data_IF_490937595140
#
_entry.id   IF_490937595140
#
_cell.length_a   1.000
_cell.length_b   1.000
_cell.length_c   1.000
_cell.angle_alpha   90.00
_cell.angle_beta   90.00
_cell.angle_gamma   90.00
#
_symmetry.space_group_name_H-M   'P 1'
#
loop_
_entity.id
_entity.type
_entity.pdbx_description
1 polymer ?
#
# COMPACT_ATOMS: atom_id res chain seq x y z
N UNK A 1 -25.67 -9.94 -23.98
CA UNK A 1 -26.51 -11.70 -23.56
C UNK A 1 -25.63 -12.66 -23.25
N UNK A 2 -25.30 -12.83 -22.20
CA UNK A 2 -24.57 -14.50 -22.37
C UNK A 2 -25.22 -15.19 -22.30
N UNK A 3 -25.10 -16.42 -23.78
CA UNK A 3 -26.01 -17.54 -24.11
C UNK A 3 -25.73 -18.48 -22.84
N UNK A 4 -27.28 -18.57 -22.31
CA UNK A 4 -27.66 -19.70 -21.50
C UNK A 4 -26.99 -21.11 -22.07
N UNK A 5 -25.80 -21.33 -20.97
CA UNK A 5 -25.19 -23.13 -20.74
C UNK A 5 -25.76 -23.73 -20.38
N UNK A 6 -26.56 -24.51 -21.16
CA UNK A 6 -27.51 -25.87 -21.18
C UNK A 6 -27.47 -27.16 -21.19
N UNK A 7 -26.45 -27.35 -21.78
CA UNK A 7 -26.19 -28.45 -23.06
C UNK A 7 -24.78 -29.06 -22.22
N UNK A 8 -25.59 -30.84 -22.11
CA UNK A 8 -24.12 -31.66 -21.67
C UNK A 8 -23.73 -32.74 -22.73
N UNK A 9 -22.60 -33.27 -22.22
CA UNK A 9 -22.56 -34.74 -23.50
C UNK A 9 -22.21 -35.77 -22.20
N UNK A 10 -23.05 -36.98 -22.87
CA UNK A 10 -23.24 -38.00 -22.38
C UNK A 10 -23.02 -39.32 -22.89
N UNK A 11 -22.25 -40.27 -22.34
CA UNK A 11 -22.14 -41.71 -23.34
C UNK A 11 -23.13 -42.27 -23.18
N UNK A 12 -23.40 -43.20 -24.00
CA UNK A 12 -24.28 -44.76 -24.37
C UNK A 12 -24.94 -44.99 -22.67
N UNK A 13 -23.79 -45.36 -22.24
CA UNK A 13 -23.79 -45.76 -20.88
C UNK A 13 -24.16 -44.85 -19.46
N UNK A 14 -24.91 -43.12 -19.99
CA UNK A 14 -25.27 -42.55 -19.35
C UNK A 14 -24.10 -42.04 -18.37
N UNK A 15 -22.69 -41.72 -18.62
CA UNK A 15 -21.67 -41.51 -18.21
C UNK A 15 -21.70 -39.46 -18.31
N UNK A 16 -21.48 -38.48 -17.80
CA UNK A 16 -21.81 -37.27 -18.39
C UNK A 16 -19.72 -36.92 -17.99
N UNK A 17 -19.20 -36.09 -19.40
CA UNK A 17 -18.09 -35.96 -19.68
C UNK A 17 -18.46 -34.76 -19.48
N UNK A 18 -18.82 -33.91 -20.25
CA UNK A 18 -19.13 -32.57 -19.78
C UNK A 18 -20.48 -31.38 -20.02
N UNK A 19 -20.54 -30.65 -18.98
CA UNK A 19 -21.62 -30.23 -18.64
C UNK A 19 -21.39 -28.34 -19.07
N UNK A 20 -22.98 -27.70 -18.81
CA UNK A 20 -22.53 -26.38 -19.14
C UNK A 20 -21.68 -25.47 -20.35
N UNK A 21 -22.40 -26.43 -21.51
CA UNK A 21 -21.86 -25.75 -22.53
C UNK A 21 -22.65 -24.90 -23.53
N UNK A 22 -22.78 -24.38 -23.70
CA UNK A 22 -23.87 -23.13 -24.85
C UNK A 22 -23.56 -23.69 -26.04
N UNK A 23 -24.76 -23.15 -26.58
CA UNK A 23 -25.32 -23.69 -27.82
C UNK A 23 -24.09 -23.97 -29.16
N UNK A 24 -23.10 -22.86 -28.75
CA UNK A 24 -22.13 -22.92 -30.09
C UNK A 24 -21.27 -23.84 -29.51
N UNK A 25 -20.97 -24.13 -28.19
CA UNK A 25 -20.09 -25.46 -27.98
C UNK A 25 -20.63 -26.74 -28.14
N UNK A 26 -22.02 -26.79 -27.70
CA UNK A 26 -22.47 -27.98 -28.08
C UNK A 26 -22.55 -28.44 -29.03
N UNK A 27 -22.96 -27.75 -30.28
CA UNK A 27 -22.86 -27.54 -32.13
C UNK A 27 -21.26 -27.70 -32.62
N UNK A 28 -20.67 -27.34 -32.05
CA UNK A 28 -19.00 -27.85 -32.44
C UNK A 28 -18.54 -29.30 -31.77
N UNK A 29 -18.96 -29.71 -31.02
CA UNK A 29 -18.88 -30.73 -30.24
C UNK A 29 -19.74 -31.73 -30.86
N UNK A 30 -21.10 -31.98 -31.24
CA UNK A 30 -21.76 -32.55 -32.03
C UNK A 30 -20.99 -32.59 -33.81
N UNK A 31 -20.74 -31.77 -34.10
CA UNK A 31 -20.39 -31.38 -35.50
C UNK A 31 -18.60 -32.35 -35.36
N UNK A 32 -18.54 -32.18 -34.24
CA UNK A 32 -17.21 -32.94 -34.27
C UNK A 32 -17.66 -34.94 -33.89
N UNK A 33 -18.28 -34.91 -33.00
CA UNK A 33 -18.94 -36.58 -33.10
C UNK A 33 -19.68 -37.17 -34.30
N UNK A 34 -20.04 -36.35 -35.60
CA UNK A 34 -20.44 -36.86 -36.81
C UNK A 34 -19.20 -36.96 -37.37
N UNK A 35 -18.27 -36.27 -37.50
CA UNK A 35 -16.99 -36.48 -38.19
C UNK A 35 -15.91 -37.47 -37.86
N UNK A 36 -16.20 -37.65 -36.32
CA UNK A 36 -15.47 -38.53 -35.82
C UNK A 36 -16.17 -40.03 -35.62
N UNK A 37 -16.52 -41.33 -36.10
CA UNK A 37 -17.21 -41.85 -36.11
C UNK A 37 -16.73 -43.14 -35.17
N UNK A 38 -15.45 -42.52 -34.29
CA UNK A 38 -15.20 -43.70 -33.45
C UNK A 38 -15.43 -43.50 -32.11
N UNK A 39 -16.49 -42.88 -31.63
CA UNK A 39 -17.02 -42.37 -30.74
C UNK A 39 -18.33 -43.15 -30.53
N UNK A 40 -18.62 -44.10 -30.50
CA UNK A 40 -20.51 -44.83 -30.89
C UNK A 40 -20.98 -44.06 -29.31
N UNK A 41 -22.10 -43.57 -29.18
CA UNK A 41 -22.49 -43.81 -28.18
C UNK A 41 -23.04 -42.12 -27.57
N UNK A 42 -21.74 -41.34 -28.09
CA UNK A 42 -21.81 -39.95 -26.74
C UNK A 42 -22.51 -39.27 -27.80
N UNK A 43 -22.88 -38.61 -26.97
CA UNK A 43 -24.22 -37.71 -27.38
C UNK A 43 -24.57 -36.22 -26.64
N UNK A 44 -24.99 -35.13 -27.45
CA UNK A 44 -25.02 -33.68 -26.37
C UNK A 44 -26.88 -33.58 -26.75
N UNK A 45 -26.56 -33.31 -24.29
CA UNK A 45 -28.30 -33.40 -24.27
C UNK A 45 -28.55 -32.17 -23.56
N UNK A 46 -30.04 -31.64 -23.08
CA UNK A 46 -30.34 -30.49 -23.03
C UNK A 46 -30.23 -30.99 -21.20
N UNK A 47 -30.18 -29.94 -20.60
CA UNK A 47 -30.01 -30.05 -18.96
C UNK A 47 -31.23 -29.63 -18.53
N UNK A 48 -32.22 -31.05 -17.48
CA UNK A 48 -33.35 -30.38 -17.05
C UNK A 48 -33.10 -29.70 -15.62
N UNK A 49 -32.12 -28.75 -15.42
CA UNK A 49 -32.23 -27.88 -14.61
C UNK A 49 -31.37 -26.71 -14.53
N UNK A 50 -31.01 -25.14 -15.05
CA UNK A 50 -30.43 -24.22 -15.15
C UNK A 50 -29.56 -24.25 -13.72
N UNK A 51 -28.35 -24.71 -13.08
CA UNK A 51 -28.19 -24.50 -12.16
C UNK A 51 -27.16 -23.21 -12.20
N UNK A 52 -27.59 -22.70 -11.03
CA UNK A 52 -27.23 -21.14 -11.31
C UNK A 52 -25.86 -21.00 -11.63
N UNK A 53 -25.45 -20.40 -12.45
CA UNK A 53 -23.65 -20.60 -12.75
C UNK A 53 -23.20 -19.84 -11.35
N UNK A 54 -22.32 -20.87 -10.89
CA UNK A 54 -21.37 -19.95 -9.96
C UNK A 54 -20.41 -19.26 -10.76
N UNK A 55 -20.41 -17.95 -10.39
CA UNK A 55 -19.73 -16.57 -11.04
C UNK A 55 -18.05 -17.11 -10.93
N UNK A 56 -18.00 -16.65 -12.14
CA UNK A 56 -16.69 -16.95 -12.37
C UNK A 56 -15.66 -16.71 -10.90
N UNK A 57 -14.23 -17.51 -10.58
CA UNK A 57 -14.07 -17.03 -9.32
C UNK A 57 -12.92 -15.98 -10.18
N UNK A 58 -13.46 -14.31 -9.79
CA UNK A 58 -12.63 -13.21 -10.31
C UNK A 58 -11.52 -12.73 -9.14
N UNK A 59 -10.31 -13.39 -9.77
CA UNK A 59 -8.94 -12.73 -8.83
C UNK A 59 -9.77 -11.97 -7.99
N UNK A 60 -9.09 -11.65 -6.98
CA UNK A 60 -9.94 -10.59 -5.52
C UNK A 60 -9.62 -9.31 -6.19
N UNK A 61 -10.71 -8.67 -6.81
CA UNK A 61 -10.65 -7.00 -6.43
C UNK A 61 -10.03 -6.64 -5.93
N UNK A 62 -8.53 -6.23 -5.67
CA UNK A 62 -7.67 -5.53 -4.63
C UNK A 62 -8.75 -3.86 -4.63
N UNK A 63 -9.90 -4.20 -3.72
CA UNK A 63 -10.78 -3.09 -3.88
C UNK A 63 -9.72 -1.40 -3.39
N UNK A 64 -9.70 -0.95 -4.29
CA UNK A 64 -9.53 0.16 -4.54
C UNK A 64 -9.45 1.38 -2.91
N UNK A 65 -8.30 1.23 -2.20
CA UNK A 65 -8.93 1.81 -0.74
C UNK A 65 -10.03 3.42 -1.45
N UNK A 66 -10.77 3.99 -0.86
CA UNK A 66 -12.08 4.46 -1.27
C UNK A 66 -11.58 6.27 -1.02
N UNK A 67 -10.30 6.66 -1.03
CA UNK A 67 -9.65 7.69 -1.05
C UNK A 67 -9.68 8.33 -2.28
N UNK A 68 -10.14 9.12 -2.73
CA UNK A 68 -10.36 9.60 -4.01
C UNK A 68 -8.99 10.01 -4.17
N UNK A 69 -8.85 10.21 -5.47
CA UNK A 69 -7.52 10.33 -6.52
C UNK A 69 -7.25 11.65 -6.02
N UNK A 70 -6.35 12.64 -5.74
CA UNK A 70 -5.94 13.76 -5.97
C UNK A 70 -5.79 14.60 -7.26
N UNK A 71 -6.71 15.78 -7.70
CA UNK A 71 -7.66 16.62 -9.05
C UNK A 71 -5.99 17.15 -9.02
N UNK A 72 -5.18 16.35 -10.16
CA UNK A 72 -4.34 17.18 -10.71
C UNK A 72 -4.65 17.72 -12.13
N UNK A 73 -4.22 18.75 -11.97
CA UNK A 73 -3.81 19.06 -13.73
C UNK A 73 -3.40 18.12 -14.54
N UNK A 74 -4.28 17.54 -15.65
CA UNK A 74 -3.22 16.71 -16.79
C UNK A 74 -2.25 17.29 -17.59
N UNK A 75 -1.30 16.52 -17.48
CA UNK A 75 0.34 16.32 -17.82
C UNK A 75 0.97 17.06 -16.74
N UNK A 76 0.55 17.05 -15.65
CA UNK A 76 1.36 17.24 -13.78
C UNK A 76 1.10 16.43 -13.40
N UNK A 77 0.81 14.98 -13.32
CA UNK A 77 0.86 14.00 -12.86
C UNK A 77 2.62 13.39 -11.94
N UNK A 78 3.56 13.61 -13.14
CA UNK A 78 5.05 13.53 -12.78
C UNK A 78 5.85 14.43 -11.35
N UNK A 79 5.07 15.84 -11.84
CA UNK A 79 5.37 17.34 -11.09
C UNK A 79 5.02 16.94 -9.97
N UNK A 80 3.29 16.19 -9.39
CA UNK A 80 3.07 15.99 -8.17
C UNK A 80 3.72 15.07 -7.89
N UNK A 81 3.84 13.81 -8.57
CA UNK A 81 4.49 12.61 -7.78
C UNK A 81 6.27 12.97 -7.38
N UNK A 82 6.59 14.19 -7.79
CA UNK A 82 8.49 14.80 -7.68
C UNK A 82 8.16 15.00 -6.38
N UNK A 83 6.92 16.18 -6.14
CA UNK A 83 6.43 17.47 -4.57
C UNK A 83 6.18 15.93 -3.41
N UNK A 84 5.61 15.49 -4.60
CA UNK A 84 5.16 14.21 -3.49
C UNK A 84 6.21 13.53 -2.78
N UNK A 85 7.76 13.09 -3.32
CA UNK A 85 8.44 12.39 -2.89
C UNK A 85 9.67 12.92 -1.60
N UNK A 86 9.91 14.22 -2.63
CA UNK A 86 10.53 15.12 -1.56
C UNK A 86 9.82 15.43 -0.20
N UNK A 87 8.64 16.35 -0.40
CA UNK A 87 7.86 15.76 0.76
C UNK A 87 7.66 14.71 1.90
N UNK A 88 8.02 13.71 0.74
CA UNK A 88 8.23 12.37 2.00
C UNK A 88 9.47 12.26 2.43
N UNK A 89 10.33 12.49 1.98
CA UNK A 89 12.11 12.37 2.46
C UNK A 89 11.89 13.70 3.57
N UNK A 90 11.46 14.82 3.28
CA UNK A 90 11.43 15.84 4.30
C UNK A 90 10.81 15.50 5.65
N UNK A 91 9.52 14.94 5.55
CA UNK A 91 9.13 14.41 6.53
C UNK A 91 9.40 13.10 7.30
N UNK A 92 10.02 12.25 6.62
CA UNK A 92 11.30 11.31 7.10
C UNK A 92 12.25 12.49 8.11
N UNK A 93 12.87 13.10 7.40
CA UNK A 93 13.83 13.72 7.72
C UNK A 93 13.93 14.32 9.61
N UNK A 94 12.68 15.18 9.34
CA UNK A 94 12.18 15.99 10.44
C UNK A 94 11.74 14.65 11.47
N UNK A 95 10.96 13.22 11.25
CA UNK A 95 10.77 12.48 12.45
C UNK A 95 12.35 11.60 13.03
N UNK A 96 12.97 11.47 12.05
CA UNK A 96 14.57 11.83 12.30
C UNK A 96 15.07 12.55 13.56
N UNK A 97 14.80 13.83 13.11
CA UNK A 97 14.92 14.51 14.09
C UNK A 97 14.36 14.91 15.32
N UNK A 98 13.01 14.47 15.24
CA UNK A 98 12.18 14.35 16.62
C UNK A 98 12.66 13.42 16.99
N UNK A 99 12.99 12.21 17.11
CA UNK A 99 13.28 10.92 17.77
C UNK A 99 14.65 11.28 18.43
N UNK A 100 15.52 11.46 18.21
CA UNK A 100 16.64 11.96 18.33
C UNK A 100 16.15 13.10 19.51
N UNK A 101 15.73 13.89 18.93
CA UNK A 101 15.69 15.02 19.96
C UNK A 101 14.86 14.87 21.56
N UNK A 102 13.95 13.47 21.43
CA UNK A 102 13.38 13.21 22.32
C UNK A 102 14.40 11.81 23.10
N UNK A 103 15.49 10.94 22.26
CA UNK A 103 15.78 10.41 23.01
C UNK A 103 17.11 11.01 23.79
N UNK A 104 17.91 12.29 23.21
CA UNK A 104 18.03 13.21 24.04
C UNK A 104 18.25 13.75 25.62
N UNK A 105 16.75 14.09 25.41
CA UNK A 105 15.49 14.74 26.10
C UNK A 105 15.28 14.15 27.28
N UNK A 106 15.00 12.37 26.91
CA UNK A 106 14.46 11.23 28.03
C UNK A 106 16.44 11.24 28.68
N UNK A 107 17.24 10.65 28.25
CA UNK A 107 18.54 11.11 28.97
C UNK A 107 18.86 12.33 29.74
N UNK A 108 18.46 13.56 29.74
CA UNK A 108 18.34 14.67 30.09
C UNK A 108 17.55 14.19 31.48
N UNK A 109 16.47 14.09 31.26
CA UNK A 109 15.67 13.51 32.28
C UNK A 109 16.16 13.33 33.20
N UNK A 110 17.02 11.62 33.18
CA UNK A 110 17.26 10.62 33.49
C UNK A 110 18.61 11.30 34.99
N UNK A 111 19.13 12.47 34.05
CA UNK A 111 20.57 12.55 34.47
C UNK A 111 19.83 13.67 35.21
N UNK A 112 18.74 14.64 35.21
CA UNK A 112 18.07 15.59 36.48
C UNK A 112 17.65 14.53 37.55
N UNK A 113 16.89 13.88 37.30
CA UNK A 113 16.12 12.46 38.18
C UNK A 113 17.62 12.25 39.36
N UNK A 114 18.94 11.78 38.75
CA UNK A 114 19.69 10.85 39.50
C UNK A 114 20.87 12.39 39.99
N UNK A 115 20.73 13.64 39.92
CA UNK A 115 20.59 14.56 40.38
C UNK A 115 19.44 15.15 41.90
N UNK A 116 18.84 14.97 41.66
CA UNK A 116 17.37 15.25 42.76
C UNK A 116 17.89 13.73 43.84
N UNK A 117 18.36 12.29 43.25
CA UNK A 117 18.80 11.55 44.37
C UNK A 117 19.38 11.77 44.75
N UNK A 118 20.93 12.24 44.43
CA UNK A 118 21.97 12.49 45.20
C UNK A 118 21.62 13.55 46.19
N UNK A 119 20.85 15.00 45.20
CA UNK A 119 20.80 15.85 46.69
C UNK A 119 20.04 15.28 47.63
N UNK A 120 18.71 14.56 47.22
CA UNK A 120 18.06 13.62 48.32
C UNK A 120 18.85 13.58 49.69
N UNK A 121 19.72 12.05 49.27
CA UNK A 121 20.54 11.33 49.99
C UNK A 121 21.51 12.47 50.56
N UNK A 122 21.89 13.48 50.05
CA UNK A 122 22.69 14.28 50.94
C UNK A 122 22.12 15.03 52.19
N UNK A 123 20.88 15.79 51.82
CA UNK A 123 19.80 16.18 52.95
C UNK A 123 19.59 15.14 53.61
N UNK A 124 19.37 13.90 53.33
CA UNK A 124 19.12 12.98 54.69
C UNK A 124 20.33 12.46 55.39
N UNK A 125 21.54 12.31 54.67
CA UNK A 125 22.45 12.81 55.72
C UNK A 125 23.18 13.55 56.64
N UNK A 126 22.50 14.87 56.07
CA UNK A 126 22.73 15.55 57.02
C UNK A 126 21.95 16.15 58.11
N UNK A 127 20.53 15.34 58.10
CA UNK A 127 19.18 15.15 59.15
C UNK A 127 20.17 14.57 60.06
N UNK A 128 20.51 13.05 59.88
CA UNK A 128 20.87 12.04 60.46
C UNK A 128 22.17 12.78 61.24
N UNK A 129 22.96 13.26 60.50
CA UNK A 129 24.19 13.66 61.09
C UNK A 129 23.59 14.87 62.27
N UNK A 130 22.97 15.86 62.14
CA UNK A 130 22.76 16.98 62.68
C UNK A 130 21.96 16.09 63.95
N UNK A 131 21.28 15.19 63.60
CA UNK A 131 20.59 14.42 64.53
C UNK A 131 21.24 13.62 65.64
N UNK A 132 22.31 12.96 64.89
CA UNK A 132 23.47 12.03 66.26
C UNK A 132 24.36 12.79 66.60
N UNK A 133 24.55 14.11 66.00
CA UNK A 133 25.52 15.35 66.70
C UNK A 133 24.24 16.06 68.07
N UNK A 134 23.14 16.25 67.60
CA UNK A 134 22.28 16.70 68.74
C UNK A 134 22.45 15.53 69.83
N UNK A 135 21.81 14.70 69.45
CA UNK A 135 21.86 13.47 70.84
C UNK A 135 23.15 13.34 71.22
N UNK A 136 24.68 13.51 70.67
CA UNK A 136 25.45 13.49 71.43
C UNK A 136 25.98 14.72 72.76
N UNK A 137 25.31 16.02 71.70
CA UNK A 137 25.64 17.15 72.78
C UNK A 137 24.53 17.70 73.84
N UNK A 138 23.35 16.15 74.11
CA UNK A 138 22.61 16.46 74.87
C UNK A 138 23.34 15.48 76.10
N UNK A 139 23.53 13.75 75.65
CA UNK A 139 24.63 13.30 76.56
C UNK A 139 25.40 13.97 77.33
N UNK A 140 26.18 14.62 77.02
CA UNK A 140 27.27 15.28 77.51
C UNK A 140 27.31 16.05 78.20
N UNK A 141 25.57 16.54 78.17
CA UNK A 141 25.28 18.04 79.48
C UNK A 141 25.42 19.20 78.54
N UNK A 142 26.14 19.05 77.18
CA UNK A 142 25.78 20.47 76.86
C UNK A 142 24.50 21.00 76.30
N UNK A 143 24.90 22.42 77.01
CA UNK A 143 23.62 23.43 77.28
C UNK A 143 23.23 24.05 76.05
N UNK A 144 24.09 23.98 74.85
CA UNK A 144 23.77 24.46 73.73
C UNK A 144 24.14 23.99 72.63
N UNK A 145 23.07 23.17 71.88
CA UNK A 145 23.46 22.99 70.18
C UNK A 145 22.50 24.65 69.96
N UNK A 146 22.89 25.43 68.91
CA UNK A 146 22.53 26.07 68.39
C UNK A 146 21.06 25.98 67.57
N UNK A 147 20.29 26.21 68.20
CA UNK A 147 18.90 26.32 68.22
C UNK A 147 18.22 26.64 66.75
N UNK A 148 19.46 27.50 66.26
CA UNK A 148 19.24 28.18 65.01
C UNK A 148 19.71 27.31 63.45
N UNK A 149 20.51 25.95 63.76
CA UNK A 149 20.85 25.84 62.88
C UNK A 149 19.27 24.82 61.93
N UNK A 150 19.11 25.32 61.31
CA UNK A 150 18.06 24.35 60.29
C UNK A 150 19.03 24.32 58.96
N UNK A 151 18.23 23.05 58.63
CA UNK A 151 19.34 21.94 57.14
C UNK A 151 18.21 22.76 56.54
N UNK A 152 18.96 23.36 55.35
CA UNK A 152 18.17 24.06 54.10
C UNK A 152 17.75 22.99 53.12
N UNK A 153 16.47 23.13 52.78
CA UNK A 153 15.79 22.36 51.68
C UNK A 153 15.91 22.83 50.28
N UNK A 154 16.16 24.39 50.28
CA UNK A 154 16.36 24.36 49.09
C UNK A 154 17.06 24.23 48.03
N UNK A 155 18.45 23.40 48.44
CA UNK A 155 18.68 22.46 47.01
C UNK A 155 18.33 21.58 46.21
N UNK A 156 17.21 21.16 47.79
CA UNK A 156 16.43 19.51 46.77
C UNK A 156 15.13 20.75 46.38
N UNK A 157 14.81 21.46 46.69
CA UNK A 157 13.02 22.09 45.71
C UNK A 157 14.19 21.78 44.46
N UNK A 158 15.05 22.89 44.26
CA UNK A 158 15.82 23.83 43.42
C UNK A 158 16.00 22.23 41.99
N UNK A 159 16.40 21.29 42.75
CA UNK A 159 16.68 19.76 41.99
C UNK A 159 15.29 19.23 41.33
N UNK A 160 13.65 19.43 42.00
CA UNK A 160 13.23 19.08 42.05
C UNK A 160 12.22 19.98 40.59
N UNK A 161 12.58 21.22 40.98
CA UNK A 161 11.80 22.17 39.63
C UNK A 161 12.61 21.70 38.24
N UNK A 162 13.90 21.88 38.33
CA UNK A 162 14.41 21.66 37.01
C UNK A 162 14.19 20.32 36.82
N UNK A 163 13.92 19.31 37.28
CA UNK A 163 13.35 17.64 36.86
C UNK A 163 12.43 17.82 36.28
N UNK A 164 11.24 18.73 37.08
CA UNK A 164 10.06 18.96 36.52
C UNK A 164 9.56 19.43 35.39
N UNK A 165 10.50 20.90 35.00
CA UNK A 165 10.77 21.44 33.69
C UNK A 165 11.46 20.22 32.57
N UNK A 166 12.57 19.88 33.28
CA UNK A 166 12.91 18.92 31.85
C UNK A 166 11.81 17.92 31.71
N UNK A 167 10.64 17.02 32.36
CA UNK A 167 9.71 16.37 31.72
C UNK A 167 8.92 17.14 31.08
N UNK A 168 8.24 18.52 31.46
CA UNK A 168 7.48 19.10 30.80
C UNK A 168 7.87 19.33 29.02
N UNK A 169 9.25 19.80 29.28
CA UNK A 169 10.16 19.52 27.77
C UNK A 169 10.49 18.63 27.19
N UNK A 170 10.28 17.58 27.48
CA UNK A 170 10.14 16.33 27.21
C UNK A 170 8.48 15.67 26.68
N UNK A 171 7.76 16.07 27.66
CA UNK A 171 6.18 15.89 26.78
C UNK A 171 5.98 16.51 26.04
N UNK A 172 6.23 18.00 25.64
CA UNK A 172 6.04 18.20 24.15
C UNK A 172 6.81 17.95 23.38
N UNK A 173 8.31 17.47 23.43
CA UNK A 173 9.17 16.90 22.01
C UNK A 173 8.68 15.51 21.78
N UNK A 174 7.98 15.18 22.53
CA UNK A 174 7.10 13.78 22.66
C UNK A 174 5.48 14.38 21.76
N UNK A 175 4.93 15.16 22.05
CA UNK A 175 3.75 15.40 20.95
C UNK A 175 4.71 16.42 19.77
N UNK A 176 5.55 16.72 19.73
CA UNK A 176 6.21 17.07 18.23
C UNK A 176 6.66 15.60 17.19
N UNK A 177 7.23 14.91 18.19
CA UNK A 177 7.32 13.76 17.38
C UNK A 177 6.08 12.88 17.10
N UNK A 178 5.17 13.10 18.21
CA UNK A 178 3.70 11.94 17.51
C UNK A 178 3.07 13.17 16.30
N UNK A 179 3.41 14.40 16.27
CA UNK A 179 2.98 15.25 14.79
C UNK A 179 3.89 14.79 13.38
N UNK A 180 4.91 14.91 13.82
CA UNK A 180 6.08 14.28 12.79
C UNK A 180 5.71 12.77 12.16
N UNK A 181 5.51 11.69 13.30
CA UNK A 181 5.02 10.82 13.15
C UNK A 181 3.79 10.36 12.18
N UNK A 182 2.73 11.30 12.55
CA UNK A 182 1.33 11.79 11.34
C UNK A 182 1.71 11.92 9.92
N UNK A 183 2.47 13.43 10.20
CA UNK A 183 3.26 14.41 8.61
C UNK A 183 3.62 12.88 7.64
N UNK A 184 4.34 12.00 8.24
CA UNK A 184 5.25 11.11 7.67
C UNK A 184 4.09 10.09 6.60
N UNK A 185 3.09 9.74 7.57
CA UNK A 185 2.06 8.96 7.12
C UNK A 185 1.07 9.56 6.22
N UNK A 186 0.84 10.76 5.85
CA UNK A 186 0.06 11.37 5.23
C UNK A 186 1.20 11.94 4.42
N UNK A 187 2.46 12.15 4.21
CA UNK A 187 3.50 11.97 2.98
C UNK A 187 3.19 10.81 1.85
N UNK A 188 3.52 9.32 3.19
CA UNK A 188 3.36 8.09 2.39
C UNK A 188 2.24 7.96 1.51
N UNK A 189 1.19 8.20 2.27
CA UNK A 189 -0.24 8.40 1.71
C UNK A 189 -0.67 9.08 0.29
N UNK A 190 0.60 10.34 0.40
CA UNK A 190 0.35 10.95 -0.52
C UNK A 190 0.96 10.76 -2.28
N UNK A 191 2.05 10.10 -1.90
CA UNK A 191 3.00 9.77 -2.72
C UNK A 191 2.12 8.16 -3.70
N UNK A 192 1.81 7.78 -2.93
CA UNK A 192 0.70 6.33 -2.72
C UNK A 192 -0.30 6.97 -3.92
N UNK A 193 -0.93 8.20 -4.15
CA UNK A 193 -1.92 8.49 -4.60
C UNK A 193 -1.50 8.78 -5.77
N UNK A 194 -0.38 9.47 -5.99
CA UNK A 194 0.90 10.60 -6.95
C UNK A 194 0.77 9.32 -7.96
N UNK A 195 1.29 8.22 -7.77
CA UNK A 195 1.61 7.13 -8.04
C UNK A 195 0.72 6.96 -8.98
N UNK A 196 -0.63 6.64 -8.47
CA UNK A 196 -1.97 6.02 -8.69
C UNK A 196 -2.18 6.89 -9.89
N UNK A 197 -2.37 8.55 -9.98
CA UNK A 197 -2.52 9.50 -10.54
C UNK A 197 -1.82 9.20 -11.92
N UNK A 198 -0.59 8.87 -11.85
CA UNK A 198 0.74 9.35 -13.22
C UNK A 198 0.17 7.56 -13.87
N UNK A 199 -0.06 6.50 -13.15
CA UNK A 199 -0.43 5.21 -14.19
C UNK A 199 -2.07 5.58 -14.42
N UNK A 200 -2.75 6.34 -14.23
CA UNK A 200 -3.94 6.71 -14.83
C UNK A 200 -3.67 7.46 -16.02
N UNK A 201 -2.99 8.36 -16.17
CA UNK A 201 -2.81 9.14 -17.11
C UNK A 201 -1.89 8.37 -17.94
N UNK A 202 -0.98 7.72 -17.96
CA UNK A 202 -0.53 6.43 -18.72
C UNK A 202 -1.42 5.82 -19.31
N UNK A 203 -2.49 5.11 -18.89
CA UNK A 203 -3.60 3.94 -19.41
C UNK A 203 -4.52 4.85 -20.03
N UNK A 204 -4.76 6.13 -19.49
CA UNK A 204 -6.16 7.07 -20.66
C UNK A 204 -5.38 7.24 -21.80
N UNK A 205 -3.74 7.67 -21.92
CA UNK A 205 -2.96 7.44 -23.27
C UNK A 205 -2.67 6.37 -23.86
N UNK A 206 -2.73 5.02 -23.33
CA UNK A 206 -2.85 3.98 -23.98
C UNK A 206 -4.22 3.70 -25.05
N UNK A 207 -5.34 3.99 -24.33
CA UNK A 207 -6.83 3.79 -24.23
C UNK A 207 -6.25 5.06 -25.48
N UNK A 208 -6.38 5.91 -25.42
CA UNK A 208 -6.33 7.22 -26.87
C UNK A 208 -5.42 6.34 -27.97
N UNK A 209 -4.20 5.76 -27.62
CA UNK A 209 -3.35 5.72 -28.71
C UNK A 209 -4.13 3.64 -29.58
N UNK A 210 -5.04 3.54 -28.47
CA UNK A 210 -5.65 1.86 -28.74
C UNK A 210 -6.89 2.27 -29.48
N UNK A 211 -7.75 3.56 -29.26
CA UNK A 211 -8.77 4.37 -30.54
C UNK A 211 -8.22 4.62 -31.51
N UNK A 212 -7.18 5.12 -31.29
CA UNK A 212 -6.31 5.24 -32.98
C UNK A 212 -6.22 3.70 -33.82
N UNK A 213 -5.44 3.05 -33.44
CA UNK A 213 -5.37 1.82 -33.70
C UNK A 213 -5.61 1.15 -34.64
N UNK A 214 -7.26 1.17 -33.36
CA UNK A 214 -8.56 0.48 -33.77
C UNK A 214 -9.48 1.03 -35.33
N UNK A 215 -9.19 2.55 -35.38
CA UNK A 215 -9.98 2.99 -36.37
C UNK A 215 -8.68 2.44 -37.69
N UNK A 216 -7.52 2.66 -37.59
CA UNK A 216 -6.47 2.22 -38.39
C UNK A 216 -6.78 0.71 -39.05
N UNK A 217 -6.86 -0.01 -38.29
CA UNK A 217 -7.11 -1.46 -38.06
C UNK A 217 -8.53 -1.36 -38.65
N UNK A 218 -9.36 -1.22 -38.57
CA UNK A 218 -11.09 -1.22 -39.00
C UNK A 218 -10.68 -0.63 -40.14
N UNK A 219 -10.02 0.50 -40.91
CA UNK A 219 -10.38 0.60 -42.37
C UNK A 219 -9.32 0.46 -43.29
N UNK A 220 -8.13 -0.99 -42.83
CA UNK A 220 -6.98 -1.94 -43.31
C UNK A 220 -7.99 -3.37 -43.48
N UNK A 221 -9.06 -3.38 -42.62
CA UNK A 221 -9.63 -4.47 -42.16
C UNK A 221 -11.02 -4.75 -43.64
N UNK A 222 -11.45 -3.50 -43.69
CA UNK A 222 -12.94 -3.20 -44.35
C UNK A 222 -12.31 -3.26 -45.47
N UNK A 223 -10.84 -2.59 -46.21
CA UNK A 223 -10.30 -2.04 -47.90
C UNK A 223 -9.93 -4.06 -47.59
N UNK A 224 -9.58 -4.61 -46.73
CA UNK A 224 -8.95 -6.05 -47.25
C UNK A 224 -10.09 -6.80 -47.68
N UNK A 225 -11.58 -6.63 -47.03
CA UNK A 225 -13.08 -7.35 -47.07
C UNK A 225 -13.53 -6.69 -48.42
N UNK A 226 -13.78 -5.72 -48.34
CA UNK A 226 -13.87 -4.98 -49.91
C UNK A 226 -12.93 -5.32 -51.26
N UNK A 227 -12.15 -5.67 -50.76
CA UNK A 227 -10.64 -6.43 -51.97
C UNK A 227 -11.63 -7.89 -52.72
N UNK A 228 -12.46 -8.56 -51.42
CA UNK A 228 -12.87 -9.70 -52.15
C UNK A 228 -14.17 -9.79 -52.87
N UNK A 229 -14.83 -8.55 -52.78
CA UNK A 229 -15.88 -8.92 -53.11
C UNK A 229 -15.54 -7.74 -54.96
N UNK A 230 -14.51 -7.05 -55.19
CA UNK A 230 -13.98 -6.50 -56.49
C UNK A 230 -12.67 -8.16 -56.94
N UNK A 231 -13.10 -9.42 -57.20
CA UNK A 231 -12.10 -10.46 -57.37
C UNK A 231 -10.53 -10.12 -57.22
N UNK A 232 -10.37 -9.95 -56.00
CA UNK A 232 -8.94 -9.81 -55.20
C UNK A 232 -9.23 -11.24 -54.16
N UNK A 233 -9.20 -12.61 -54.64
CA UNK A 233 -8.78 -13.65 -53.99
C UNK A 233 -8.34 -13.30 -52.03
N UNK A 234 -8.76 -13.37 -50.93
CA UNK A 234 -8.15 -13.47 -50.07
C UNK A 234 -7.27 -14.47 -49.37
N UNK A 235 -6.10 -13.90 -48.94
CA UNK A 235 -4.79 -14.95 -48.71
C UNK A 235 -5.31 -15.19 -46.47
N UNK A 236 -4.75 -16.97 -47.04
CA UNK A 236 -4.61 -17.16 -45.64
C UNK A 236 -4.22 -16.39 -44.54
N UNK A 237 -3.01 -15.82 -44.85
CA UNK A 237 -2.28 -14.53 -44.35
C UNK A 237 -3.13 -13.32 -44.22
N UNK A 238 -3.60 -13.00 -44.91
CA UNK A 238 -4.66 -11.82 -44.89
C UNK A 238 -5.71 -11.95 -43.67
N UNK A 239 -6.53 -13.31 -43.68
CA UNK A 239 -7.71 -13.91 -43.04
C UNK A 239 -6.82 -14.12 -41.65
N UNK A 240 -5.77 -14.53 -41.07
CA UNK A 240 -5.05 -14.22 -39.88
C UNK A 240 -4.61 -13.33 -39.07
N UNK A 241 -4.41 -12.10 -39.87
CA UNK A 241 -4.21 -10.84 -39.78
C UNK A 241 -5.06 -10.18 -39.17
N UNK A 242 -6.58 -10.59 -39.54
CA UNK A 242 -7.69 -9.65 -39.09
C UNK A 242 -7.95 -10.36 -37.55
N UNK A 243 -7.59 -10.97 -37.39
CA UNK A 243 -7.71 -12.10 -35.80
C UNK A 243 -7.07 -10.92 -34.83
N UNK A 244 -8.16 -10.87 -33.84
CA UNK A 244 -6.96 -10.14 -32.61
C UNK A 244 -7.03 -11.66 -31.37
N UNK A 245 -5.67 -11.42 -31.12
CA UNK A 245 -5.26 -12.73 -29.95
C UNK A 245 -4.47 -11.80 -29.04
N UNK A 246 -5.56 -11.56 -28.01
CA UNK A 246 -4.60 -10.80 -26.71
C UNK A 246 -4.42 -12.39 -25.70
N UNK A 247 -2.71 -11.95 -25.66
CA UNK A 247 -2.04 -13.10 -24.75
C UNK A 247 -2.55 -12.60 -23.25
N UNK A 248 -2.36 -14.14 -22.68
CA UNK A 248 -2.22 -13.81 -20.98
C UNK A 248 -2.02 -12.56 -20.16
N UNK A 249 -2.78 -12.33 -19.30
CA UNK A 249 -2.78 -10.67 -18.72
C UNK A 249 -1.39 -10.94 -17.57
N UNK A 250 -0.92 -12.00 -17.49
CA UNK A 250 0.34 -12.39 -16.24
C UNK A 250 1.60 -11.63 -16.19
N UNK A 251 1.77 -11.81 -17.70
CA UNK A 251 2.77 -10.96 -18.03
C UNK A 251 3.14 -9.67 -17.64
N UNK A 252 1.85 -8.69 -18.52
CA UNK A 252 1.34 -7.58 -18.22
C UNK A 252 1.35 -6.84 -17.00
N UNK A 253 0.83 -7.68 -15.83
CA UNK A 253 0.41 -7.48 -14.36
C UNK A 253 2.16 -7.31 -13.89
N UNK A 254 2.95 -8.38 -14.05
CA UNK A 254 4.22 -7.75 -13.74
C UNK A 254 5.40 -6.79 -13.82
N UNK A 255 4.54 -6.45 -15.51
CA UNK A 255 5.33 -5.07 -15.61
C UNK A 255 4.68 -3.55 -15.04
N UNK A 256 3.78 -3.74 -14.63
CA UNK A 256 2.68 -3.09 -14.19
C UNK A 256 3.28 -2.85 -12.61
N UNK A 257 3.43 -3.84 -11.56
CA UNK A 257 3.57 -4.25 -10.51
C UNK A 257 5.51 -3.51 -10.44
N UNK A 258 6.34 -3.67 -11.46
CA UNK A 258 7.35 -3.21 -11.38
C UNK A 258 7.77 -1.45 -11.42
N UNK A 259 6.62 -1.27 -12.55
CA UNK A 259 7.05 0.08 -12.84
C UNK A 259 6.38 0.61 -11.80
N UNK A 260 5.40 0.11 -10.63
CA UNK A 260 4.61 0.64 -9.88
C UNK A 260 6.00 1.14 -8.41
N UNK A 261 6.63 -0.01 -8.27
CA UNK A 261 7.83 0.30 -7.52
C UNK A 261 8.71 1.01 -7.75
N UNK A 262 9.13 1.28 -9.42
CA UNK A 262 10.07 2.41 -9.77
C UNK A 262 9.62 3.77 -9.73
N UNK A 263 8.48 3.83 -9.97
CA UNK A 263 7.68 5.11 -9.40
C UNK A 263 8.16 5.92 -8.08
N UNK A 264 8.04 4.71 -7.03
CA UNK A 264 8.22 5.37 -5.41
C UNK A 264 9.56 6.63 -6.05
N UNK A 265 10.66 5.92 -6.53
CA UNK A 265 11.46 5.82 -6.16
C UNK A 265 12.05 6.87 -7.24
N UNK A 266 12.06 6.89 -8.34
CA UNK A 266 12.13 7.76 -10.06
C UNK A 266 10.80 7.83 -10.24
N UNK A 267 10.62 9.20 -10.20
CA UNK A 267 9.72 9.91 -10.57
C UNK A 267 9.17 10.06 -12.11
N UNK A 268 10.59 9.94 -12.75
CA UNK A 268 11.00 9.77 -14.58
C UNK A 268 10.94 8.85 -15.11
N UNK A 269 10.10 7.15 -14.44
CA UNK A 269 10.48 6.03 -14.83
C UNK A 269 9.36 5.83 -15.78
N UNK A 270 9.72 4.90 -16.88
CA UNK A 270 9.14 4.78 -18.53
C UNK A 270 8.64 3.37 -17.95
N UNK A 271 7.60 3.06 -18.47
CA UNK A 271 6.98 1.92 -18.30
C UNK A 271 7.61 0.99 -19.42
N UNK A 272 7.75 1.27 -20.40
CA UNK A 272 8.91 1.03 -21.37
C UNK A 272 9.84 0.34 -21.24
N UNK A 273 10.43 0.75 -19.96
CA UNK A 273 12.15 0.62 -19.79
C UNK A 273 12.04 -1.10 -19.20
N UNK A 274 10.26 -1.58 -18.57
CA UNK A 274 10.22 -3.06 -17.61
C UNK A 274 9.81 -3.82 -17.86
N UNK A 275 9.27 -3.88 -20.10
CA UNK A 275 8.84 -3.89 -20.79
C UNK A 275 9.13 -5.62 -21.40
#
# INVERSE_FOLDING_TARGET
MQEPAIFRVVSGDGEVHAEKLTSTAAYAMATFLVTNRNLPGIRTELMDAPEQSAAPVAAPHIVAAATPLPDIEPGKERDALREAIEAQLDASARLDAANQAVERASAFVAARQSELDAMTAAHKSEIEASGANLAEALKSGGASFDASRVIDRGPVLDAEVRRDTAKAALEQLVAEQTESDAAYKAAETAVRLAVMAVKRADVEAMVKRLEDVKAEFTALATAIDAAQYSDVPATFSGQQAMRIEIPSPDTAAKVWHRYSAALRDDPEAAREDFA
#
